data_IF_448450545710
#
_entry.id   IF_448450545710
#
_cell.length_a   1.000
_cell.length_b   1.000
_cell.length_c   1.000
_cell.angle_alpha   90.00
_cell.angle_beta   90.00
_cell.angle_gamma   90.00
#
_symmetry.space_group_name_H-M   'P 1'
#
loop_
_entity.id
_entity.type
_entity.pdbx_description
1 polymer ?
#
# COMPACT_ATOMS: atom_id res chain seq x y z
N UNK A 1 17.07 7.32 24.50
CA UNK A 1 18.26 7.28 24.86
C UNK A 1 18.32 8.32 26.40
N UNK A 2 18.14 9.17 26.77
CA UNK A 2 17.95 10.43 28.12
C UNK A 2 17.37 9.65 29.27
N UNK A 3 15.97 8.76 29.08
CA UNK A 3 15.86 8.42 29.99
C UNK A 3 16.29 7.27 30.91
N UNK A 4 17.30 6.29 30.07
CA UNK A 4 18.07 5.32 29.91
C UNK A 4 19.34 5.89 30.89
N UNK A 5 20.08 6.71 30.17
CA UNK A 5 21.21 7.72 31.31
C UNK A 5 20.72 8.29 32.59
N UNK A 6 19.13 8.27 32.55
CA UNK A 6 18.99 9.05 34.05
C UNK A 6 18.82 7.83 34.95
N UNK A 7 18.66 6.62 34.37
CA UNK A 7 18.64 5.15 35.53
C UNK A 7 20.33 4.49 35.65
N UNK A 8 20.86 4.96 34.12
CA UNK A 8 22.73 3.83 34.53
C UNK A 8 23.19 5.36 34.04
N UNK A 9 23.58 6.06 35.11
CA UNK A 9 24.39 7.29 34.93
C UNK A 9 25.98 6.98 34.76
N UNK A 10 26.18 5.72 34.67
CA UNK A 10 27.79 5.33 34.67
C UNK A 10 27.97 4.41 33.46
N UNK A 11 27.20 4.07 32.82
CA UNK A 11 26.97 2.94 31.31
C UNK A 11 27.85 3.97 30.29
N UNK A 12 28.23 3.36 29.65
CA UNK A 12 28.96 3.99 28.40
C UNK A 12 27.73 4.39 27.01
N UNK A 13 27.80 5.43 26.11
CA UNK A 13 26.49 5.93 25.38
C UNK A 13 26.30 4.63 24.43
N UNK A 14 26.97 3.53 24.01
CA UNK A 14 26.84 2.77 22.90
C UNK A 14 26.22 1.13 24.17
N UNK A 15 26.07 1.31 25.50
CA UNK A 15 25.65 0.24 25.69
C UNK A 15 23.89 1.43 26.14
N UNK A 16 23.81 2.63 26.30
CA UNK A 16 22.73 3.23 26.46
C UNK A 16 21.98 3.21 25.35
N UNK A 17 22.43 3.57 24.35
CA UNK A 17 21.89 2.96 22.78
C UNK A 17 21.32 1.80 23.27
N UNK A 18 21.78 0.50 23.39
CA UNK A 18 21.13 -0.39 23.02
C UNK A 18 20.00 -1.18 24.09
N UNK A 19 20.07 -0.50 25.25
CA UNK A 19 18.98 -0.33 26.35
C UNK A 19 18.09 0.47 26.23
N UNK A 20 18.15 1.52 25.32
CA UNK A 20 17.52 2.15 24.83
C UNK A 20 16.34 1.80 23.62
N UNK A 21 17.18 0.94 22.50
CA UNK A 21 16.55 0.76 21.52
C UNK A 21 15.60 -0.56 21.39
N UNK A 22 16.19 -1.42 22.83
CA UNK A 22 15.20 -2.67 23.56
C UNK A 22 14.15 -2.57 24.14
N UNK A 23 14.07 -1.12 24.79
CA UNK A 23 13.09 -0.83 25.77
C UNK A 23 12.27 0.11 24.46
N UNK A 24 12.53 0.60 23.63
CA UNK A 24 11.60 1.51 22.80
C UNK A 24 11.06 0.57 22.07
N UNK A 25 11.51 -0.39 21.59
CA UNK A 25 11.13 -1.35 20.50
C UNK A 25 10.00 -2.12 21.11
N UNK A 26 10.14 -2.39 22.64
CA UNK A 26 9.24 -3.34 23.50
C UNK A 26 8.32 -2.46 24.03
N UNK A 27 8.09 -1.59 24.17
CA UNK A 27 6.87 -0.40 24.63
C UNK A 27 6.78 -0.47 23.18
N UNK A 28 6.80 0.47 22.33
CA UNK A 28 6.26 0.54 20.77
C UNK A 28 5.38 -0.98 20.54
N UNK A 29 6.09 -1.95 20.35
CA UNK A 29 5.33 -2.93 20.04
C UNK A 29 4.34 -3.40 20.77
N UNK A 30 4.06 -3.30 22.16
CA UNK A 30 3.16 -3.39 23.43
C UNK A 30 2.00 -2.81 23.00
N UNK A 31 2.28 -1.30 23.02
CA UNK A 31 1.54 -0.52 22.35
C UNK A 31 0.36 -0.34 21.35
N UNK A 32 1.35 -0.57 20.40
CA UNK A 32 0.52 -1.02 19.12
C UNK A 32 -0.11 -2.12 18.72
N UNK A 33 0.36 -3.43 19.41
CA UNK A 33 -0.61 -4.93 19.10
C UNK A 33 -1.25 -4.15 20.50
N UNK A 34 -1.51 -4.14 21.27
CA UNK A 34 -2.61 -3.91 22.33
C UNK A 34 -3.73 -2.71 21.49
N UNK A 35 -3.38 -2.17 20.75
CA UNK A 35 -4.35 -1.18 20.45
C UNK A 35 -5.13 -1.52 19.00
N UNK A 36 -4.40 -2.35 18.26
CA UNK A 36 -4.67 -2.97 17.42
C UNK A 36 -5.73 -4.08 17.33
N UNK A 37 -5.55 -5.39 18.25
CA UNK A 37 -5.86 -5.76 18.94
C UNK A 37 -7.43 -5.37 19.74
N UNK A 38 -7.60 -4.56 20.51
CA UNK A 38 -9.11 -3.79 21.15
C UNK A 38 -9.62 -3.57 19.78
N UNK A 39 -9.42 -2.95 18.99
CA UNK A 39 -9.72 -1.99 17.78
C UNK A 39 -10.80 -3.33 17.30
N UNK A 40 -9.30 -4.36 16.97
CA UNK A 40 -10.59 -6.09 16.23
C UNK A 40 -11.40 -6.07 17.06
N UNK A 41 -10.85 -6.60 18.47
CA UNK A 41 -12.51 -6.17 19.44
C UNK A 41 -13.71 -5.65 19.73
N UNK A 42 -13.63 -4.61 19.86
CA UNK A 42 -14.74 -3.68 19.58
C UNK A 42 -15.36 -4.06 17.96
N UNK A 43 -14.69 -3.66 17.01
CA UNK A 43 -15.09 -3.82 15.99
C UNK A 43 -14.72 -4.95 14.79
N UNK A 44 -15.13 -6.17 15.09
CA UNK A 44 -14.73 -7.44 14.55
C UNK A 44 -14.65 -7.30 12.93
N UNK A 45 -15.71 -6.97 12.96
CA UNK A 45 -15.91 -6.82 10.76
C UNK A 45 -15.08 -5.34 10.41
N UNK A 46 -14.51 -4.52 10.67
CA UNK A 46 -13.69 -3.51 10.29
C UNK A 46 -12.05 -3.91 9.93
N UNK A 47 -11.62 -3.42 8.57
CA UNK A 47 -10.35 -3.62 8.34
C UNK A 47 -9.38 -3.64 9.30
N UNK A 48 -9.04 -3.81 10.25
CA UNK A 48 -8.09 -2.89 10.85
C UNK A 48 -6.38 -2.73 10.58
N UNK A 49 -6.04 -1.85 10.41
CA UNK A 49 -4.46 -1.76 10.28
C UNK A 49 -3.81 -0.51 10.30
N UNK A 50 -2.32 -0.06 9.84
CA UNK A 50 -2.09 0.50 10.48
C UNK A 50 -1.53 1.47 9.30
N UNK A 51 -2.11 3.10 8.89
CA UNK A 51 -1.45 3.85 7.82
C UNK A 51 0.61 3.20 7.69
N UNK A 52 0.53 3.53 6.14
CA UNK A 52 2.69 3.47 6.05
C UNK A 52 3.01 2.10 6.15
N UNK A 53 2.20 1.19 6.16
CA UNK A 53 2.59 -0.37 6.76
C UNK A 53 2.13 -1.15 5.59
N UNK A 54 3.10 -1.87 4.71
CA UNK A 54 4.45 -2.46 4.87
C UNK A 54 5.17 -0.63 4.57
N UNK A 55 6.33 -0.54 4.88
CA UNK A 55 7.13 0.76 4.62
C UNK A 55 8.22 0.69 4.00
N UNK A 56 8.87 1.52 3.05
CA UNK A 56 9.68 1.76 1.73
C UNK A 56 11.09 2.18 2.01
N UNK A 57 12.23 2.43 1.94
CA UNK A 57 13.36 3.26 2.28
C UNK A 57 12.95 4.69 1.37
N UNK A 58 13.32 5.35 1.75
CA UNK A 58 12.82 6.89 1.30
C UNK A 58 13.81 7.21 -0.20
N UNK A 59 14.49 6.73 -0.39
CA UNK A 59 15.00 7.00 -1.31
C UNK A 59 15.18 5.44 -2.53
N UNK A 60 13.91 4.54 -2.74
CA UNK A 60 13.64 3.94 -3.45
C UNK A 60 13.64 4.57 -5.05
N UNK A 61 13.98 3.79 -5.77
CA UNK A 61 13.59 4.18 -7.44
C UNK A 61 14.34 5.84 -7.82
N UNK A 62 14.88 5.85 -6.84
CA UNK A 62 16.03 7.34 -7.39
C UNK A 62 16.82 6.60 -8.48
N UNK A 63 17.78 5.47 -7.95
CA UNK A 63 18.50 5.12 -9.31
C UNK A 63 17.60 4.66 -10.44
N UNK A 64 18.09 4.46 -11.46
CA UNK A 64 17.87 3.39 -13.08
C UNK A 64 17.98 2.30 -12.28
N UNK A 65 16.71 1.41 -12.62
CA UNK A 65 16.56 0.03 -12.53
C UNK A 65 16.21 0.03 -10.99
N UNK A 66 16.44 0.39 -10.10
CA UNK A 66 15.27 0.42 -8.84
C UNK A 66 14.32 0.13 -8.61
N UNK A 67 13.72 -1.01 -8.47
CA UNK A 67 12.00 -1.09 -8.55
C UNK A 67 11.49 -2.09 -6.99
N UNK A 68 12.66 -1.98 -6.28
CA UNK A 68 11.97 -2.34 -4.88
C UNK A 68 12.62 -1.95 -3.79
N UNK A 69 12.25 -2.24 -2.69
CA UNK A 69 12.78 -1.65 -1.01
C UNK A 69 13.91 -2.11 -0.97
N UNK A 70 15.05 -1.72 -0.21
CA UNK A 70 15.92 -2.36 0.20
C UNK A 70 15.74 -3.44 0.77
N UNK A 71 17.39 -4.27 0.76
CA UNK A 71 17.07 -5.06 2.00
C UNK A 71 16.96 -4.64 3.42
N UNK A 72 17.22 -3.60 3.62
CA UNK A 72 17.14 -3.14 5.01
C UNK A 72 15.71 -2.82 5.40
N UNK A 73 15.45 -2.24 4.53
CA UNK A 73 14.23 -2.20 4.56
C UNK A 73 12.52 -3.43 4.76
N UNK A 74 13.04 -4.51 4.00
CA UNK A 74 12.16 -5.35 3.51
C UNK A 74 12.91 -5.91 4.80
N UNK A 75 14.12 -6.60 5.76
CA UNK A 75 14.47 -6.63 6.91
C UNK A 75 13.66 -6.30 7.99
N UNK A 76 13.84 -4.97 7.89
CA UNK A 76 12.19 -3.91 8.99
C UNK A 76 11.03 -4.81 8.97
N UNK A 77 10.56 -4.40 7.45
CA UNK A 77 9.12 -5.46 7.67
C UNK A 77 8.94 -6.69 8.35
N UNK A 78 9.72 -7.41 7.95
CA UNK A 78 9.90 -8.95 8.21
C UNK A 78 9.64 -9.12 10.36
N UNK A 79 10.97 -7.92 10.69
CA UNK A 79 10.59 -7.70 12.25
C UNK A 79 9.67 -7.45 12.60
N UNK A 80 8.78 -6.60 12.01
CA UNK A 80 7.19 -6.53 11.81
C UNK A 80 6.03 -7.29 11.80
N UNK A 81 6.56 -8.34 11.52
CA UNK A 81 5.63 -9.20 11.06
C UNK A 81 4.20 -9.68 12.65
N UNK A 82 4.66 -8.73 13.61
CA UNK A 82 4.03 -8.85 14.37
C UNK A 82 2.60 -7.41 14.40
N UNK A 83 3.04 -6.53 13.77
CA UNK A 83 1.64 -5.72 12.82
C UNK A 83 0.79 -6.42 12.28
N UNK A 84 1.62 -7.03 11.33
CA UNK A 84 1.26 -7.95 9.92
C UNK A 84 -0.09 -8.69 10.44
N UNK A 85 0.20 -9.85 11.27
CA UNK A 85 -0.15 -10.97 12.11
C UNK A 85 -1.46 -10.17 12.98
N UNK A 86 -1.23 -8.77 13.23
CA UNK A 86 -2.42 -8.62 14.14
C UNK A 86 -3.43 -7.51 13.61
N UNK A 87 -3.16 -7.19 12.32
CA UNK A 87 -3.82 -6.58 11.24
C UNK A 87 -4.81 -6.93 10.41
N UNK A 88 -5.79 -6.56 9.89
CA UNK A 88 -6.88 -7.29 8.71
C UNK A 88 -6.80 -7.24 7.60
N UNK A 89 -6.33 -5.69 7.36
CA UNK A 89 -5.19 -5.20 5.96
C UNK A 89 -4.36 -4.16 5.98
N UNK A 90 -3.50 -3.97 5.28
CA UNK A 90 -2.56 -3.16 4.92
C UNK A 90 -2.76 -2.34 3.87
N UNK A 91 -2.24 -0.97 4.91
CA UNK A 91 -2.26 0.82 3.92
C UNK A 91 -1.03 0.98 3.83
N UNK A 92 -0.44 1.11 2.65
CA UNK A 92 0.77 1.56 2.36
C UNK A 92 0.59 2.49 1.73
N UNK A 93 1.62 4.00 2.17
CA UNK A 93 1.29 4.77 1.38
C UNK A 93 2.60 4.83 0.10
N UNK A 94 1.92 5.97 -0.87
CA UNK A 94 2.78 6.22 -2.17
C UNK A 94 2.96 8.04 -2.77
N UNK A 95 2.67 8.70 -1.68
CA UNK A 95 2.16 10.31 -1.81
C UNK A 95 3.69 10.56 -2.56
N UNK A 96 3.30 11.21 -4.20
CA UNK A 96 4.07 11.91 -4.40
C UNK A 96 3.89 13.79 -3.94
N UNK A 97 5.48 14.11 -4.11
CA UNK A 97 5.53 15.27 -3.81
C UNK A 97 5.54 16.62 -4.99
N UNK A 98 6.20 15.59 -6.29
CA UNK A 98 6.05 16.43 -7.45
C UNK A 98 7.64 16.81 -7.46
N UNK A 99 8.70 16.32 -6.69
CA UNK A 99 10.21 16.56 -6.74
C UNK A 99 10.99 15.38 -7.68
N UNK A 100 10.33 14.64 -8.30
CA UNK A 100 10.86 13.45 -8.82
C UNK A 100 10.45 13.09 -10.47
N UNK A 101 10.90 12.72 -11.05
CA UNK A 101 10.70 12.39 -12.15
C UNK A 101 9.23 11.57 -12.18
N UNK A 102 8.13 11.33 -13.39
CA UNK A 102 7.26 10.49 -13.94
C UNK A 102 7.52 9.00 -13.56
N UNK A 103 8.97 8.84 -14.22
CA UNK A 103 9.64 7.83 -14.36
C UNK A 103 10.42 7.17 -12.69
N UNK A 104 10.88 7.79 -12.12
CA UNK A 104 10.95 8.04 -10.67
C UNK A 104 10.21 7.57 -9.59
N UNK A 105 8.90 8.57 -9.89
CA UNK A 105 7.26 7.79 -9.20
C UNK A 105 7.00 6.52 -9.40
N UNK A 106 6.97 6.29 -10.73
CA UNK A 106 6.82 4.76 -11.02
C UNK A 106 7.38 3.78 -10.28
N UNK A 107 8.81 3.64 -10.11
CA UNK A 107 9.93 3.40 -9.63
C UNK A 107 9.29 3.37 -8.44
N UNK A 108 9.27 4.13 -7.67
CA UNK A 108 8.91 4.68 -5.91
C UNK A 108 7.67 3.83 -5.43
N UNK A 109 6.80 3.83 -6.34
CA UNK A 109 5.65 3.16 -6.42
C UNK A 109 5.30 2.27 -6.32
N UNK A 110 6.21 1.43 -7.41
CA UNK A 110 6.07 0.00 -7.79
C UNK A 110 6.97 -0.61 -6.69
N UNK A 111 7.67 -0.25 -5.65
CA UNK A 111 8.42 -0.94 -5.08
C UNK A 111 7.84 -0.98 -3.45
N UNK A 112 7.02 0.32 -3.31
CA UNK A 112 5.99 0.11 -2.11
C UNK A 112 5.31 -0.92 -1.92
N UNK A 113 4.68 -0.83 -3.44
CA UNK A 113 3.65 -1.85 -3.55
C UNK A 113 3.60 -3.10 -3.69
N UNK A 114 5.03 -3.71 -4.12
CA UNK A 114 5.39 -4.94 -4.57
C UNK A 114 6.23 -5.65 -2.75
N UNK A 115 6.26 -4.36 -1.91
CA UNK A 115 6.93 -4.89 -0.74
C UNK A 115 5.21 -4.89 0.03
N UNK A 116 4.20 -3.99 -0.10
CA UNK A 116 2.74 -4.87 0.31
C UNK A 116 2.15 -6.06 0.14
N UNK A 117 2.74 -6.33 -1.57
CA UNK A 117 2.20 -7.74 -1.86
C UNK A 117 3.24 -8.82 -1.75
N UNK A 118 4.54 -9.12 -1.56
CA UNK A 118 5.24 -9.51 -0.69
C UNK A 118 5.22 -9.73 0.68
N UNK A 119 4.53 -8.85 1.78
CA UNK A 119 4.42 -9.01 2.49
C UNK A 119 2.93 -9.56 3.28
N UNK A 120 2.20 -9.40 2.36
CA UNK A 120 0.80 -10.15 2.26
C UNK A 120 0.38 -11.28 1.77
N UNK A 121 1.52 -11.57 0.87
CA UNK A 121 1.89 -13.20 0.62
C UNK A 121 2.29 -13.95 1.39
N UNK A 122 3.71 -13.20 2.03
CA UNK A 122 3.97 -14.22 3.10
C UNK A 122 3.17 -14.04 4.10
N UNK A 123 1.94 -14.05 4.51
CA UNK A 123 0.96 -14.51 5.42
C UNK A 123 0.30 -15.61 5.17
N UNK A 124 0.19 -16.25 7.00
CA UNK A 124 -1.06 -17.92 6.14
C UNK A 124 -1.94 -17.83 5.64
N UNK A 125 -2.65 -16.22 5.31
CA UNK A 125 -4.26 -16.03 5.24
C UNK A 125 -4.08 -15.23 4.23
N UNK A 126 -4.95 -15.47 3.18
CA UNK A 126 -5.12 -13.75 2.03
C UNK A 126 -5.38 -12.50 2.98
N UNK A 127 -4.54 -11.36 2.75
CA UNK A 127 -4.78 -10.17 3.54
C UNK A 127 -5.01 -9.29 1.88
N UNK A 128 -5.79 -8.55 2.41
CA UNK A 128 -6.29 -7.70 1.21
C UNK A 128 -5.29 -6.14 1.79
N UNK A 129 -4.59 -5.38 0.76
CA UNK A 129 -3.97 -4.29 0.78
C UNK A 129 -5.18 -2.68 0.08
N UNK A 130 -4.99 -1.47 0.91
CA UNK A 130 -5.20 -0.66 0.64
C UNK A 130 -4.46 0.61 0.52
N UNK A 131 -3.96 0.80 -0.80
CA UNK A 131 -2.66 1.66 -1.15
C UNK A 131 -3.38 3.51 -0.69
N UNK A 132 -2.63 4.11 -0.13
CA UNK A 132 -3.04 5.71 0.42
C UNK A 132 -2.33 6.14 -0.58
N UNK A 133 -2.58 7.02 -1.53
CA UNK A 133 -2.72 8.01 -2.31
C UNK A 133 -3.22 9.48 -2.22
N UNK A 134 -2.61 10.55 -2.54
CA UNK A 134 -2.91 11.49 -3.12
C UNK A 134 -3.44 11.60 -4.10
N UNK A 135 -3.64 12.91 -4.47
CA UNK A 135 -3.91 13.39 -6.22
C UNK A 135 -3.93 14.98 -5.81
N UNK A 136 -3.13 15.43 -5.15
CA UNK A 136 -2.31 16.58 -5.44
C UNK A 136 -0.54 16.45 -4.51
N UNK A 137 0.21 17.12 -5.19
CA UNK A 137 1.63 16.97 -4.96
C UNK A 137 1.96 17.60 -3.61
N UNK A 138 1.04 18.79 -3.35
CA UNK A 138 1.53 19.68 -2.50
C UNK A 138 0.46 20.50 -1.94
N UNK A 139 -0.71 20.05 -1.29
CA UNK A 139 -1.75 20.72 -1.28
C UNK A 139 -1.84 21.96 0.63
N UNK A 140 -0.50 22.12 1.00
CA UNK A 140 -0.45 22.56 2.02
C UNK A 140 0.45 24.04 1.62
N UNK A 141 0.73 24.50 0.23
CA UNK A 141 1.37 25.38 -0.46
C UNK A 141 0.95 25.80 -2.06
N UNK A 142 0.06 24.85 -2.98
CA UNK A 142 -0.12 25.19 -4.11
C UNK A 142 -1.55 24.65 -4.15
N UNK A 143 -2.64 25.18 -4.03
CA UNK A 143 -4.17 24.86 -4.38
C UNK A 143 -4.72 23.88 -5.67
N UNK A 144 -3.78 24.04 -6.76
CA UNK A 144 -3.88 23.95 -7.89
C UNK A 144 -2.73 22.90 -8.87
N UNK A 145 -1.72 22.38 -7.92
CA UNK A 145 -1.16 21.54 -8.31
C UNK A 145 -1.14 20.42 -8.11
N UNK A 146 -2.05 19.39 -9.23
CA UNK A 146 -2.67 18.52 -9.08
C UNK A 146 -1.36 17.08 -9.82
N UNK A 147 -1.97 15.58 -9.47
CA UNK A 147 -1.12 15.17 -10.51
C UNK A 147 -1.37 15.27 -12.12
N UNK A 148 -0.14 14.83 -12.71
CA UNK A 148 -0.60 14.90 -14.20
C UNK A 148 -0.83 13.36 -14.74
N UNK A 149 -1.40 13.11 -15.80
CA UNK A 149 -1.44 11.90 -16.81
C UNK A 149 -0.72 10.64 -15.90
N UNK A 150 0.55 10.69 -16.22
CA UNK A 150 1.61 9.89 -15.68
C UNK A 150 1.30 9.29 -14.70
N UNK A 151 1.73 10.20 -13.44
CA UNK A 151 1.48 9.86 -12.11
C UNK A 151 0.11 9.67 -11.82
N UNK A 152 -1.16 9.80 -11.97
CA UNK A 152 -2.46 9.76 -12.16
C UNK A 152 -2.15 8.01 -12.69
N UNK A 153 -1.62 7.25 -13.86
CA UNK A 153 -1.61 6.34 -13.44
C UNK A 153 -0.65 5.34 -12.29
N UNK A 154 -0.02 6.15 -12.51
CA UNK A 154 1.63 5.36 -11.82
C UNK A 154 1.06 5.49 -9.71
N UNK A 155 -0.04 6.17 -9.76
CA UNK A 155 -1.05 6.03 -7.97
C UNK A 155 -2.44 5.37 -8.11
N UNK A 156 -2.75 5.44 -9.33
CA UNK A 156 -4.53 4.94 -9.66
C UNK A 156 -4.70 3.63 -10.30
N UNK A 157 -3.33 3.43 -11.08
CA UNK A 157 -3.52 2.05 -12.12
C UNK A 157 -2.60 1.00 -11.33
N UNK A 158 -1.50 1.52 -11.05
CA UNK A 158 -0.31 0.62 -10.84
C UNK A 158 -0.86 -0.15 -9.58
N UNK A 159 -1.40 0.98 -8.80
CA UNK A 159 -2.19 -0.63 -7.81
C UNK A 159 -2.57 -1.63 -8.00
N UNK A 160 -4.00 -1.57 -9.13
CA UNK A 160 -4.68 -2.10 -9.01
C UNK A 160 -3.51 -3.54 -10.28
N UNK A 161 -2.88 -2.76 -10.77
CA UNK A 161 -1.94 -4.00 -11.58
C UNK A 161 -1.40 -5.30 -10.78
N UNK A 162 -0.84 -4.29 -9.95
CA UNK A 162 -0.19 -5.36 -8.90
C UNK A 162 -1.07 -5.92 -7.81
N UNK A 163 -2.12 -5.80 -7.88
CA UNK A 163 -2.86 -6.59 -6.53
C UNK A 163 -3.52 -5.48 -5.69
N UNK A 164 -3.46 -4.57 -5.62
CA UNK A 164 -4.49 -3.55 -4.57
C UNK A 164 -5.81 -4.32 -4.52
N UNK A 165 -6.38 -4.33 -3.56
CA UNK A 165 -7.64 -4.24 -3.21
C UNK A 165 -8.51 -2.40 -3.06
N UNK A 166 -8.08 -1.62 -3.48
CA UNK A 166 -8.45 -0.83 -3.25
C UNK A 166 -7.49 0.66 -3.15
N UNK A 167 -7.96 1.96 -3.17
CA UNK A 167 -7.61 3.53 -2.98
C UNK A 167 -8.09 3.85 -1.77
N UNK A 168 -6.94 4.82 -1.36
CA UNK A 168 -7.67 5.82 -0.23
C UNK A 168 -7.29 6.58 -0.68
N UNK A 169 -8.11 7.71 -1.46
CA UNK A 169 -7.92 9.07 -1.82
C UNK A 169 -7.62 9.80 -0.94
N UNK A 170 -6.54 10.35 -0.13
CA UNK A 170 -6.54 11.50 1.20
C UNK A 170 -5.78 12.92 0.95
N UNK A 171 -6.53 14.00 1.38
CA UNK A 171 -6.31 15.07 1.40
C UNK A 171 -6.78 15.86 2.62
N UNK A 172 -5.55 16.52 2.76
CA UNK A 172 -5.67 17.67 4.18
C UNK A 172 -6.80 18.68 4.32
N UNK A 173 -7.54 18.92 5.15
CA UNK A 173 -8.67 19.68 5.88
C UNK A 173 -8.16 21.06 5.56
N UNK A 174 -6.53 21.33 5.53
CA UNK A 174 -5.89 22.89 6.06
C UNK A 174 -6.51 23.69 4.33
N UNK A 175 -6.97 24.76 4.59
CA UNK A 175 -7.57 25.52 3.70
C UNK A 175 -8.85 25.10 2.59
N UNK A 176 -9.95 24.11 2.77
CA UNK A 176 -10.40 23.58 2.22
C UNK A 176 -10.99 24.27 1.26
N UNK A 177 -11.74 25.45 1.99
CA UNK A 177 -12.58 26.20 1.31
C UNK A 177 -11.82 27.29 0.19
N UNK A 178 -10.88 27.58 -0.12
CA UNK A 178 -9.79 27.70 -1.06
C UNK A 178 -9.42 26.70 -2.08
N UNK A 179 -9.54 25.74 -1.88
CA UNK A 179 -9.23 24.26 -2.74
C UNK A 179 -10.20 23.47 -3.16
N UNK A 180 -11.43 23.45 -2.80
CA UNK A 180 -12.97 22.76 -3.01
C UNK A 180 -13.17 22.82 -4.31
N UNK A 181 -13.34 24.25 -4.91
CA UNK A 181 -13.22 24.85 -6.73
C UNK A 181 -12.43 24.14 -7.29
N UNK A 182 -10.63 23.91 -6.59
CA UNK A 182 -10.08 22.97 -7.74
C UNK A 182 -9.72 22.11 -7.73
N UNK A 183 -10.42 21.39 -6.61
CA UNK A 183 -10.46 19.88 -6.27
C UNK A 183 -11.65 19.23 -7.10
N UNK A 184 -13.08 20.18 -7.00
CA UNK A 184 -13.83 19.73 -7.92
C UNK A 184 -13.97 19.85 -9.55
N UNK A 185 -13.15 21.17 -10.14
CA UNK A 185 -12.86 20.97 -11.09
C UNK A 185 -11.53 19.74 -11.72
N UNK A 186 -10.54 19.43 -11.12
CA UNK A 186 -9.67 18.55 -11.55
C UNK A 186 -10.34 16.85 -11.08
N UNK A 187 -10.93 16.81 -9.76
CA UNK A 187 -12.08 15.42 -9.89
C UNK A 187 -12.74 15.33 -11.44
N UNK A 188 -13.55 16.24 -11.67
CA UNK A 188 -14.69 16.18 -12.88
C UNK A 188 -13.67 16.21 -14.22
N UNK A 189 -12.74 16.64 -13.93
CA UNK A 189 -12.41 17.01 -15.89
C UNK A 189 -11.09 16.46 -15.92
N UNK A 190 -10.36 15.33 -14.96
CA UNK A 190 -9.62 14.30 -14.89
C UNK A 190 -9.28 13.04 -14.14
N UNK A 191 -9.60 13.35 -12.90
CA UNK A 191 -9.04 11.69 -12.07
C UNK A 191 -10.87 11.24 -12.52
N UNK A 192 -11.82 11.86 -12.37
CA UNK A 192 -12.68 10.97 -12.35
C UNK A 192 -13.40 10.20 -13.78
N UNK A 193 -12.75 10.83 -15.10
CA UNK A 193 -12.96 10.05 -15.99
C UNK A 193 -11.90 9.06 -16.35
N UNK A 194 -10.66 9.39 -15.42
CA UNK A 194 -9.60 8.47 -15.63
C UNK A 194 -9.89 7.13 -15.11
N UNK A 195 -10.41 7.03 -13.42
CA UNK A 195 -10.73 6.01 -12.54
C UNK A 195 -11.81 5.48 -13.42
N UNK A 196 -12.88 6.05 -14.00
CA UNK A 196 -14.21 5.27 -14.61
C UNK A 196 -13.65 4.41 -15.90
N UNK A 197 -12.51 5.08 -16.58
CA UNK A 197 -12.25 4.13 -17.41
C UNK A 197 -11.32 3.05 -17.17
N UNK A 198 -10.44 3.20 -16.24
CA UNK A 198 -9.39 2.44 -15.58
C UNK A 198 -10.27 0.98 -15.04
N UNK A 199 -11.71 1.02 -14.38
CA UNK A 199 -12.90 0.73 -13.62
C UNK A 199 -12.90 -0.57 -14.61
N UNK A 200 -13.85 0.18 -15.48
CA UNK A 200 -13.94 -0.94 -16.49
C UNK A 200 -13.45 -1.59 -17.27
N UNK A 201 -11.93 -1.59 -17.69
CA UNK A 201 -11.20 -2.14 -18.07
C UNK A 201 -11.21 -3.60 -16.71
N UNK A 202 -10.95 -2.78 -15.98
CA UNK A 202 -10.29 -3.71 -14.55
C UNK A 202 -11.76 -4.72 -14.36
N UNK A 203 -12.65 -4.46 -14.75
CA UNK A 203 -14.11 -5.08 -14.38
C UNK A 203 -14.25 -5.65 -15.76
N UNK A 204 -14.19 -5.52 -17.01
CA UNK A 204 -14.05 -6.27 -17.88
C UNK A 204 -13.27 -7.67 -18.05
N UNK A 205 -11.58 -7.13 -17.59
CA UNK A 205 -10.81 -8.36 -17.27
C UNK A 205 -10.97 -9.42 -16.52
N UNK A 206 -11.50 -8.36 -15.49
CA UNK A 206 -12.50 -9.78 -14.55
C UNK A 206 -13.14 -10.67 -14.93
N UNK A 207 -14.51 -10.33 -15.89
CA UNK A 207 -15.32 -10.95 -16.15
C UNK A 207 -14.82 -11.95 -17.46
N UNK A 208 -13.77 -11.62 -18.48
CA UNK A 208 -13.40 -12.34 -19.38
C UNK A 208 -12.42 -12.76 -19.08
N UNK A 209 -11.79 -12.83 -18.40
CA UNK A 209 -10.23 -13.49 -17.73
C UNK A 209 -10.51 -14.47 -16.77
N UNK A 210 -11.42 -13.92 -15.63
CA UNK A 210 -10.99 -14.65 -14.11
C UNK A 210 -12.80 -14.85 -13.60
N UNK A 211 -13.71 -15.33 -14.88
CA UNK A 211 -14.71 -16.21 -14.49
C UNK A 211 -15.88 -14.91 -13.91
N UNK A 212 -15.59 -13.89 -13.35
CA UNK A 212 -16.49 -12.74 -12.43
C UNK A 212 -15.53 -13.08 -10.54
N UNK A 213 -15.23 -14.24 -10.55
CA UNK A 213 -14.20 -14.70 -9.50
C UNK A 213 -12.98 -14.12 -9.43
N UNK A 214 -12.44 -13.01 -9.84
CA UNK A 214 -10.78 -12.69 -9.38
C UNK A 214 -10.46 -11.50 -9.99
N UNK A 215 -9.14 -10.82 -9.13
CA UNK A 215 -8.38 -10.09 -10.29
C UNK A 215 -7.59 -10.20 -10.84
N UNK A 216 -7.83 -9.45 -12.27
CA UNK A 216 -6.47 -9.51 -13.14
C UNK A 216 -5.22 -8.63 -12.35
N UNK A 217 -4.14 -9.44 -12.22
CA UNK A 217 -2.59 -8.71 -11.71
C UNK A 217 -1.83 -9.32 -13.00
N UNK A 218 -0.94 -7.85 -12.90
CA UNK A 218 -0.06 -8.41 -13.97
C UNK A 218 1.28 -9.73 -13.30
N UNK A 219 1.46 -10.19 -14.70
CA UNK A 219 2.24 -11.51 -14.59
C UNK A 219 3.41 -10.90 -14.71
N UNK A 220 4.26 -10.05 -15.04
CA UNK A 220 5.56 -9.56 -15.30
C UNK A 220 5.70 -7.99 -15.00
N UNK A 221 6.76 -7.46 -14.36
CA UNK A 221 6.89 -6.73 -13.95
C UNK A 221 7.08 -5.49 -14.89
N UNK A 222 6.39 -4.57 -14.98
CA UNK A 222 6.55 -2.89 -15.85
C UNK A 222 7.39 -2.37 -15.43
N UNK A 223 8.21 -1.91 -16.99
CA UNK A 223 8.99 -0.44 -16.55
C UNK A 223 8.32 0.70 -16.49
N UNK A 224 7.28 1.24 -17.04
CA UNK A 224 6.75 1.91 -16.71
C UNK A 224 4.70 1.85 -16.85
N UNK A 225 4.10 2.94 -16.30
CA UNK A 225 2.90 2.48 -15.92
C UNK A 225 2.32 2.74 -17.55
N UNK A 226 1.36 1.87 -17.95
CA UNK A 226 0.10 1.99 -19.82
C UNK A 226 -1.20 2.27 -19.02
N UNK A 227 -1.41 3.33 -19.66
CA UNK A 227 -3.18 3.34 -19.22
C UNK A 227 -3.87 2.46 -19.80
N UNK A 228 -3.58 1.66 -20.84
CA UNK A 228 -4.35 0.69 -21.50
C UNK A 228 -4.10 -0.51 -21.09
N UNK A 229 -4.92 -1.28 -20.46
CA UNK A 229 -4.91 -2.95 -19.96
C UNK A 229 -4.92 -3.72 -21.75
N UNK A 230 -3.62 -4.87 -21.65
CA UNK A 230 -3.27 -5.71 -22.43
C UNK A 230 -3.36 -7.13 -21.91
N UNK A 231 -4.68 -7.65 -21.82
CA UNK A 231 -5.32 -9.18 -20.96
C UNK A 231 -3.96 -10.22 -21.28
N UNK A 232 -3.19 -10.50 -21.92
CA UNK A 232 -2.15 -11.16 -22.00
C UNK A 232 -1.23 -11.12 -21.10
N UNK A 233 -0.77 -9.45 -20.21
CA UNK A 233 0.10 -9.47 -19.32
C UNK A 233 -0.71 -9.99 -18.27
N UNK A 234 -2.07 -10.18 -17.93
CA UNK A 234 -2.55 -10.33 -16.69
C UNK A 234 -2.75 -11.85 -16.44
N UNK A 235 -2.69 -12.31 -15.16
CA UNK A 235 -3.16 -13.59 -14.79
C UNK A 235 -4.40 -13.08 -13.50
N UNK A 236 -4.99 -13.97 -13.51
CA UNK A 236 -5.96 -14.03 -12.46
C UNK A 236 -5.39 -14.95 -10.78
N UNK A 237 -6.02 -13.37 -9.77
CA UNK A 237 -5.84 -13.81 -8.70
C UNK A 237 -7.51 -13.78 -8.19
N UNK A 238 -7.46 -15.49 -8.04
CA UNK A 238 -8.83 -16.05 -7.69
C UNK A 238 -9.38 -14.55 -6.57
N UNK A 239 -10.93 -15.09 -5.94
CA UNK A 239 -10.95 -14.44 -4.62
C UNK A 239 -11.21 -15.57 -3.89
N UNK A 240 -11.81 -15.42 -2.21
CA UNK A 240 -12.04 -16.21 -1.42
C UNK A 240 -12.64 -17.62 -1.99
N UNK A 241 -12.58 -18.67 -1.85
CA UNK A 241 -13.89 -19.87 -2.48
C UNK A 241 -13.16 -19.98 -3.55
N UNK A 242 -12.88 -19.52 -4.53
CA UNK A 242 -12.89 -19.71 -5.71
C UNK A 242 -11.05 -20.26 -6.31
N UNK A 243 -10.40 -20.68 -7.42
CA UNK A 243 -9.06 -21.12 -7.67
C UNK A 243 -9.17 -21.80 -8.89
N UNK A 244 -8.27 -22.03 -9.35
CA UNK A 244 -7.77 -22.34 -11.16
C UNK A 244 -6.80 -20.97 -11.84
N UNK A 245 -6.45 -21.46 -13.21
CA UNK A 245 -6.32 -20.48 -13.55
C UNK A 245 -6.93 -18.89 -14.06
N UNK A 246 -8.26 -19.39 -14.62
CA UNK A 246 -8.98 -18.45 -14.29
C UNK A 246 -10.49 -18.06 -13.18
N UNK A 247 -10.14 -18.69 -12.26
CA UNK A 247 -11.45 -18.89 -10.70
C UNK A 247 -12.59 -19.36 -11.23
N UNK A 248 -12.49 -20.19 -11.97
CA UNK A 248 -13.87 -20.84 -12.73
C UNK A 248 -14.01 -21.94 -11.19
N UNK A 249 -13.21 -22.59 -10.78
CA UNK A 249 -13.48 -23.70 -10.00
C UNK A 249 -13.78 -23.38 -8.06
N UNK A 250 -15.03 -23.48 -7.74
CA UNK A 250 -14.93 -23.58 -6.45
C UNK A 250 -14.29 -24.26 -5.47
N UNK A 251 -13.34 -23.39 -4.19
CA UNK A 251 -13.13 -24.37 -3.85
C UNK A 251 -14.02 -25.28 -3.10
N UNK A 252 -13.37 -26.87 -2.72
CA UNK A 252 -14.22 -27.51 -2.03
C UNK A 252 -14.07 -27.28 -0.46
N UNK A 253 -15.00 -27.40 0.38
CA UNK A 253 -15.34 -26.75 1.38
C UNK A 253 -14.08 -27.86 2.36
N UNK A 254 -13.32 -27.53 2.91
CA UNK A 254 -12.18 -28.20 3.32
C UNK A 254 -12.79 -27.97 5.55
N UNK A 255 -14.12 -28.84 5.50
CA UNK A 255 -14.44 -29.05 6.39
C UNK A 255 -13.26 -29.59 7.63
N UNK A 256 -12.20 -27.83 8.28
CA UNK A 256 -11.81 -28.73 9.28
C UNK A 256 -12.69 -28.54 10.38
N UNK A 257 -12.82 -30.24 10.60
CA UNK A 257 -13.06 -30.13 11.93
C UNK A 257 -12.36 -29.97 12.98
N UNK A 258 -13.28 -28.60 14.28
CA UNK A 258 -12.60 -27.99 15.01
C UNK A 258 -12.44 -28.89 16.74
#
# INVERSE_FOLDING_TARGET
MKLVRSRHPTLRWKQIEQIAEKEYNRAAKTFLMKTLKKAREVRPNALWGLYDFPFCNGKAGEEKGDFECSKEAQNYNDRMAFIYNTSRAFYPSIYLNGKKTFEQNFRFNRAIINEARRIANDQQRRVDYYVYTKFEYDPYTRFDWFYKSEDICNTMKLPADLGASGLVLWSTSKNMRDRCGNIDRYMRNQLLPYISTMRDQIGECRREMCSGNGNCVLKKQLKKCYQKMNYADYECRCDRGFDGPDCSLKKKSTTTIK
#
